data_IF_721772590804
#
_entry.id   IF_721772590804
#
_cell.length_a   1.000
_cell.length_b   1.000
_cell.length_c   1.000
_cell.angle_alpha   90.00
_cell.angle_beta   90.00
_cell.angle_gamma   90.00
#
_symmetry.space_group_name_H-M   'P 1'
#
loop_
_entity.id
_entity.type
_entity.pdbx_description
1 polymer ?
#
# COMPACT_ATOMS: atom_id res chain seq x y z
N UNK A 1 -10.81 7.77 -6.77
CA UNK A 1 -9.59 7.64 -7.90
C UNK A 1 -9.79 6.11 -8.53
N UNK A 2 -8.45 5.78 -9.73
CA UNK A 2 -9.14 4.55 -10.15
C UNK A 2 -8.94 3.19 -9.01
N UNK A 3 -9.14 2.29 -8.82
CA UNK A 3 -9.12 1.38 -7.73
C UNK A 3 -7.98 0.61 -8.22
N UNK A 4 -7.59 -0.12 -7.27
CA UNK A 4 -6.38 -1.23 -7.70
C UNK A 4 -6.74 -2.68 -8.03
N UNK A 5 -5.92 -2.87 -8.95
CA UNK A 5 -6.53 -4.46 -9.47
C UNK A 5 -5.42 -5.39 -9.13
N UNK A 6 -4.95 -6.43 -10.04
CA UNK A 6 -4.09 -7.06 -9.72
C UNK A 6 -2.87 -6.69 -10.99
N UNK A 7 -4.08 -6.37 -12.10
CA UNK A 7 -2.36 -6.07 -12.98
C UNK A 7 -1.34 -4.77 -12.42
N UNK A 8 -1.91 -3.93 -10.73
CA UNK A 8 -1.23 -3.03 -10.69
C UNK A 8 -0.26 -3.61 -9.59
N UNK A 9 -0.18 -5.04 -8.99
CA UNK A 9 0.49 -5.53 -8.16
C UNK A 9 1.88 -6.01 -8.60
N UNK A 10 2.82 -5.97 -8.14
CA UNK A 10 4.40 -6.59 -8.56
C UNK A 10 3.92 -8.00 -7.98
N UNK A 11 4.49 -8.90 -8.17
CA UNK A 11 4.61 -10.21 -7.97
C UNK A 11 5.70 -10.09 -6.06
N UNK A 12 5.57 -11.26 -5.42
CA UNK A 12 6.47 -10.75 -4.55
C UNK A 12 8.17 -10.74 -5.04
N UNK A 13 8.31 -11.89 -5.72
CA UNK A 13 9.70 -11.48 -6.34
C UNK A 13 10.11 -10.03 -6.59
N UNK A 14 9.27 -9.76 -7.74
CA UNK A 14 9.80 -8.04 -7.78
C UNK A 14 9.83 -6.96 -7.03
N UNK A 15 8.54 -6.96 -6.02
CA UNK A 15 8.47 -6.58 -4.86
C UNK A 15 9.47 -6.72 -4.08
N UNK A 16 10.33 -7.74 -3.43
CA UNK A 16 11.34 -7.63 -2.69
C UNK A 16 12.54 -7.29 -2.80
N UNK A 17 12.61 -7.32 -4.62
CA UNK A 17 13.73 -6.22 -5.16
C UNK A 17 13.63 -4.75 -5.09
N UNK A 18 12.52 -4.61 -5.89
CA UNK A 18 12.41 -3.20 -5.64
C UNK A 18 12.22 -2.37 -4.11
N UNK A 19 11.36 -3.16 -3.25
CA UNK A 19 11.06 -2.56 -1.98
C UNK A 19 11.68 -1.59 -1.13
N UNK A 20 13.03 -1.63 -1.12
CA UNK A 20 14.56 -0.62 -0.13
C UNK A 20 13.71 0.80 -0.98
N UNK A 21 13.56 0.70 -2.07
CA UNK A 21 13.67 2.12 -3.09
C UNK A 21 12.04 2.72 -2.87
N UNK A 22 11.07 1.69 -3.24
CA UNK A 22 9.89 1.54 -2.86
C UNK A 22 9.12 2.53 -2.15
N UNK A 23 10.01 1.59 -0.78
CA UNK A 23 9.56 2.35 0.66
C UNK A 23 10.50 3.45 1.36
N UNK A 24 11.64 4.22 0.54
CA UNK A 24 11.65 5.43 0.74
C UNK A 24 11.07 6.10 -0.25
N UNK A 25 10.45 6.09 -1.31
CA UNK A 25 9.46 6.98 -1.85
C UNK A 25 8.09 7.00 -1.46
N UNK A 26 7.92 5.90 -0.84
CA UNK A 26 6.72 6.08 0.01
C UNK A 26 6.55 6.79 1.23
N UNK A 27 7.76 6.81 2.03
CA UNK A 27 7.84 7.23 3.02
C UNK A 27 8.38 9.01 2.61
N UNK A 28 8.78 9.65 1.85
CA UNK A 28 8.89 11.26 1.40
C UNK A 28 7.30 11.50 0.91
N UNK A 29 6.75 10.39 0.39
CA UNK A 29 5.36 10.68 -0.06
C UNK A 29 4.22 11.12 1.07
N UNK A 30 3.86 9.80 2.07
CA UNK A 30 3.27 10.07 2.98
C UNK A 30 3.75 11.06 3.89
N UNK A 31 4.91 11.49 4.33
CA UNK A 31 5.27 12.98 4.83
C UNK A 31 4.59 13.84 4.45
N UNK A 32 4.21 14.43 3.09
CA UNK A 32 3.13 15.43 2.75
C UNK A 32 1.45 15.03 3.17
N UNK A 33 1.52 13.90 3.79
CA UNK A 33 0.16 13.55 3.43
C UNK A 33 -0.62 13.40 4.73
N UNK A 34 0.12 13.67 6.03
CA UNK A 34 -0.30 13.90 7.57
C UNK A 34 -0.78 15.12 8.01
N UNK A 35 -1.52 15.18 8.73
CA UNK A 35 -2.02 15.79 9.34
C UNK A 35 -1.59 16.19 10.99
N UNK A 36 -1.09 16.40 11.81
CA UNK A 36 -1.43 16.55 13.26
C UNK A 36 -2.50 17.02 14.09
N UNK A 37 -3.18 16.33 14.82
CA UNK A 37 -4.64 17.23 15.16
C UNK A 37 -4.38 16.90 16.99
N UNK A 38 -3.34 17.99 17.00
CA UNK A 38 -3.35 17.71 18.78
C UNK A 38 -1.75 16.61 19.17
N UNK A 39 -2.06 16.30 20.48
CA UNK A 39 -0.44 15.79 20.69
C UNK A 39 -0.72 14.32 20.10
N UNK A 40 -2.34 13.61 20.23
CA UNK A 40 -2.65 12.37 20.22
C UNK A 40 -3.02 11.96 19.31
N UNK A 41 -3.32 12.43 18.20
CA UNK A 41 -3.92 12.02 16.76
C UNK A 41 -3.06 12.66 15.77
N UNK A 42 -2.77 11.56 14.55
CA UNK A 42 -2.47 12.14 13.50
C UNK A 42 -3.25 11.49 12.27
N UNK A 43 -3.92 12.42 11.25
CA UNK A 43 -4.54 11.90 9.85
C UNK A 43 -3.76 11.76 8.87
N UNK A 44 -3.92 10.62 8.00
CA UNK A 44 -3.07 10.39 7.20
C UNK A 44 -4.20 10.05 5.92
N UNK A 45 -3.54 10.89 5.10
CA UNK A 45 -4.62 11.13 3.58
C UNK A 45 -4.03 10.26 2.97
N UNK A 46 -4.98 9.32 2.70
CA UNK A 46 -4.43 7.93 1.70
C UNK A 46 -4.57 8.27 -0.14
N UNK A 47 -3.90 7.80 -0.70
CA UNK A 47 -4.32 7.58 -2.20
C UNK A 47 -3.65 6.11 -2.80
N UNK A 48 -4.02 5.91 -4.03
CA UNK A 48 -3.84 4.95 -4.09
C UNK A 48 -2.42 4.48 -4.49
N UNK A 49 -1.41 5.38 -4.44
CA UNK A 49 -0.09 4.97 -4.36
C UNK A 49 0.19 4.34 -2.89
N UNK A 50 -0.36 5.22 -1.87
CA UNK A 50 0.25 4.85 -0.60
C UNK A 50 -0.83 3.61 -0.35
N UNK A 51 -2.26 3.03 -0.71
CA UNK A 51 -2.62 1.74 -1.08
C UNK A 51 -2.20 0.38 -1.65
N UNK A 52 -1.27 1.15 -2.69
CA UNK A 52 -0.64 0.13 -3.09
C UNK A 52 0.46 -0.34 -2.81
N UNK A 53 1.33 0.34 -2.00
CA UNK A 53 2.48 -0.05 -0.72
C UNK A 53 1.94 -0.71 0.14
N UNK A 54 0.66 0.12 0.83
CA UNK A 54 0.09 -1.16 2.04
C UNK A 54 -0.13 -2.88 1.66
N UNK A 55 -0.92 -2.63 0.32
CA UNK A 55 -1.31 -3.84 -0.23
C UNK A 55 -0.22 -5.21 -0.32
N UNK A 56 0.96 -4.38 -1.18
CA UNK A 56 2.11 -4.93 -1.18
C UNK A 56 3.10 -5.57 -0.04
N UNK A 57 3.07 -4.12 1.00
CA UNK A 57 3.64 -4.83 2.07
C UNK A 57 3.06 -6.04 3.24
N UNK A 58 1.23 -6.23 3.11
CA UNK A 58 0.60 -7.16 3.21
C UNK A 58 0.90 -8.56 2.99
N UNK A 59 0.65 -8.61 1.09
CA UNK A 59 1.44 -9.86 0.98
C UNK A 59 2.48 -9.84 1.10
N UNK A 60 3.52 -8.98 1.12
CA UNK A 60 4.91 -9.72 1.36
C UNK A 60 5.17 -10.26 2.65
N UNK A 61 4.65 -9.93 3.77
CA UNK A 61 4.85 -9.86 5.01
C UNK A 61 4.09 -11.63 5.43
N UNK A 62 2.63 -11.57 4.99
CA UNK A 62 2.03 -13.08 4.67
C UNK A 62 2.34 -13.84 4.12
N UNK A 63 2.67 -14.10 2.89
CA UNK A 63 3.38 -14.22 1.68
C UNK A 63 1.93 -15.05 0.70
N UNK A 64 1.23 -14.02 0.32
CA UNK A 64 -0.07 -14.60 -0.15
C UNK A 64 0.48 -14.13 -1.48
N UNK A 65 0.31 -15.28 -2.65
CA UNK A 65 0.12 -15.15 -3.76
C UNK A 65 -0.66 -16.00 -4.64
N UNK A 66 -1.61 -16.34 -4.12
CA UNK A 66 -2.82 -16.84 -4.41
C UNK A 66 -3.97 -16.01 -4.86
N UNK A 67 -4.47 -16.08 -6.43
CA UNK A 67 -5.32 -15.14 -6.41
C UNK A 67 -6.40 -14.45 -5.67
N UNK A 68 -7.01 -15.86 -4.88
CA UNK A 68 -7.83 -14.82 -3.75
C UNK A 68 -8.02 -14.09 -2.77
N UNK A 69 -6.49 -14.81 -2.58
CA UNK A 69 -5.74 -14.20 -1.11
C UNK A 69 -5.60 -12.45 -1.59
N UNK A 70 -4.99 -12.65 -2.78
CA UNK A 70 -4.91 -11.11 -3.45
C UNK A 70 -6.03 -10.08 -3.62
N UNK A 71 -7.68 -10.94 -3.82
CA UNK A 71 -8.46 -10.26 -4.20
C UNK A 71 -8.97 -9.38 -2.71
N UNK A 72 -9.09 -10.77 -1.80
CA UNK A 72 -9.18 -10.34 -0.23
C UNK A 72 -8.44 -9.11 0.22
N UNK A 73 -7.33 -8.72 0.10
CA UNK A 73 -6.42 -7.98 0.26
C UNK A 73 -7.19 -6.41 -0.42
N UNK A 74 -7.09 -6.80 -2.10
CA UNK A 74 -7.46 -5.36 -2.85
C UNK A 74 -9.02 -4.83 -2.01
N UNK A 75 -9.66 -6.18 -1.98
CA UNK A 75 -11.17 -5.51 -1.44
C UNK A 75 -11.05 -4.56 -0.22
N UNK A 76 -10.48 -5.07 0.66
CA UNK A 76 -9.98 -4.39 2.07
C UNK A 76 -9.46 -2.91 1.98
N UNK A 77 -8.63 -3.07 0.96
CA UNK A 77 -8.03 -1.51 1.07
C UNK A 77 -8.46 -0.36 -0.11
N UNK A 78 -9.10 -1.14 -1.02
CA UNK A 78 -9.44 -0.32 -2.44
C UNK A 78 -10.46 0.79 -1.70
N UNK A 79 -11.41 0.75 -0.69
CA UNK A 79 -12.35 1.48 0.28
C UNK A 79 -11.56 2.60 0.18
N UNK A 80 -10.29 2.90 0.78
CA UNK A 80 -9.61 3.93 1.40
C UNK A 80 -8.93 4.86 -0.28
N UNK A 81 -9.48 4.64 -1.28
CA UNK A 81 -8.99 4.71 -2.88
C UNK A 81 -10.50 5.96 -3.48
#
# INVERSE_FOLDING_TARGET
>A
MEKLKHEDLHSLEEYDRIRPEYRERMRAHKARRQVAVGPHVTFHFEDRDTMQYQVQEMLRIERIFEHEGIQEELDAYNPLI
#
